data_IF_761633979984
#
_entry.id   IF_761633979984
#
_cell.length_a   1.000
_cell.length_b   1.000
_cell.length_c   1.000
_cell.angle_alpha   90.00
_cell.angle_beta   90.00
_cell.angle_gamma   90.00
#
_symmetry.space_group_name_H-M   'P 1'
#
loop_
_entity.id
_entity.type
_entity.pdbx_description
1 polymer ?
#
# COMPACT_ATOMS: atom_id res chain seq x y z
N UNK A 1 3.53 -18.47 13.16
CA UNK A 1 4.01 -17.57 11.61
C UNK A 1 4.54 -16.26 11.52
N UNK A 2 5.33 -15.66 10.82
CA UNK A 2 5.42 -14.36 10.68
C UNK A 2 4.60 -13.49 9.99
N UNK A 3 4.32 -12.33 9.53
CA UNK A 3 3.56 -11.56 8.74
C UNK A 3 3.09 -12.04 7.99
N UNK A 4 4.15 -12.26 6.85
CA UNK A 4 3.89 -12.79 5.37
C UNK A 4 3.18 -13.82 5.25
N UNK A 5 3.48 -14.85 6.65
CA UNK A 5 2.38 -16.08 6.60
C UNK A 5 0.70 -16.09 7.09
N UNK A 6 1.16 -14.60 7.86
CA UNK A 6 -0.59 -14.38 8.24
C UNK A 6 -1.32 -13.75 7.23
N UNK A 7 -0.31 -13.01 6.02
CA UNK A 7 -1.17 -12.32 5.46
C UNK A 7 -1.45 -13.19 4.36
N UNK A 8 -0.56 -14.37 3.84
CA UNK A 8 -0.46 -15.32 2.50
C UNK A 8 -1.80 -15.82 3.08
N UNK A 9 -1.98 -15.99 4.41
CA UNK A 9 -3.41 -17.42 4.94
C UNK A 9 -4.40 -16.72 4.79
N UNK A 10 -4.97 -15.71 4.70
CA UNK A 10 -6.35 -14.96 4.52
C UNK A 10 -6.48 -14.43 3.45
N UNK A 11 -5.57 -13.98 2.49
CA UNK A 11 -5.53 -13.47 1.25
C UNK A 11 -5.85 -14.43 0.53
N UNK A 12 -5.04 -15.70 0.52
CA UNK A 12 -4.60 -17.13 -0.29
C UNK A 12 -6.20 -18.00 -0.46
N UNK A 13 -6.96 -17.15 0.65
CA UNK A 13 -7.91 -17.99 0.93
C UNK A 13 -8.70 -17.27 0.01
N UNK A 14 -9.03 -16.24 -0.24
CA UNK A 14 -9.79 -15.86 -1.61
C UNK A 14 -9.64 -16.57 -2.73
N UNK A 15 -10.67 -16.82 -3.82
CA UNK A 15 -10.83 -17.73 -4.88
C UNK A 15 -10.34 -16.35 -5.95
N UNK A 16 -10.35 -14.98 -5.84
CA UNK A 16 -9.98 -14.45 -6.41
C UNK A 16 -7.85 -13.63 -6.59
N UNK A 17 -7.62 -14.55 -5.36
CA UNK A 17 -6.28 -14.36 -5.79
C UNK A 17 -5.35 -15.40 -5.32
N UNK A 18 -4.25 -15.27 -6.29
CA UNK A 18 -3.16 -15.91 -6.03
C UNK A 18 -1.63 -15.18 -5.13
N UNK A 19 -1.24 -15.47 -4.00
CA UNK A 19 -0.88 -15.29 -3.07
C UNK A 19 0.96 -15.64 -3.13
N UNK A 20 1.87 -14.91 -3.46
CA UNK A 20 3.14 -15.43 -3.02
C UNK A 20 4.18 -14.64 -2.10
N UNK A 21 4.66 -14.77 -1.36
CA UNK A 21 5.47 -14.07 -0.21
C UNK A 21 6.99 -14.20 -1.37
N UNK A 22 7.19 -12.66 -0.48
CA UNK A 22 8.57 -12.39 -0.69
C UNK A 22 9.50 -11.98 0.40
N UNK A 23 11.41 -12.26 0.63
CA UNK A 23 11.86 -11.55 2.02
C UNK A 23 12.81 -11.09 1.28
N UNK A 24 13.47 -10.02 2.49
CA UNK A 24 14.74 -9.87 2.25
C UNK A 24 16.03 -10.51 1.92
N UNK A 25 15.27 -11.65 2.39
CA UNK A 25 17.15 -12.96 2.37
C UNK A 25 16.90 -13.47 1.17
N UNK A 26 16.13 -13.26 0.12
CA UNK A 26 15.68 -14.12 -0.65
C UNK A 26 17.03 -13.31 -2.18
N UNK A 27 17.58 -14.58 -3.05
CA UNK A 27 17.90 -13.46 -4.22
C UNK A 27 17.23 -12.39 -5.00
N UNK A 28 17.60 -11.23 -5.17
CA UNK A 28 16.62 -10.24 -5.31
C UNK A 28 15.44 -9.73 -4.60
N UNK A 29 15.84 -9.87 -3.07
CA UNK A 29 14.38 -9.87 -1.95
C UNK A 29 13.38 -10.73 -2.83
N UNK A 30 13.62 -11.82 -3.50
CA UNK A 30 12.37 -12.11 -3.87
C UNK A 30 11.38 -11.73 -4.67
N UNK A 31 11.80 -10.44 -5.34
CA UNK A 31 11.27 -9.78 -6.65
C UNK A 31 12.11 -9.73 -7.88
N UNK A 32 12.58 -10.47 -8.45
CA UNK A 32 13.39 -10.83 -9.57
C UNK A 32 12.04 -9.39 -10.79
N UNK A 33 12.72 -9.13 -11.63
CA UNK A 33 11.80 -9.01 -12.41
C UNK A 33 10.87 -9.64 -13.38
N UNK A 34 11.01 -10.94 -13.57
CA UNK A 34 10.08 -11.77 -13.82
C UNK A 34 9.12 -12.25 -12.65
N UNK A 35 9.41 -11.92 -11.46
CA UNK A 35 7.82 -11.75 -10.44
C UNK A 35 7.49 -10.72 -10.57
N UNK A 36 8.12 -9.60 -10.44
CA UNK A 36 7.38 -8.21 -10.68
C UNK A 36 6.47 -7.99 -11.33
N UNK A 37 6.80 -7.77 -13.02
CA UNK A 37 6.05 -8.31 -14.03
C UNK A 37 4.55 -9.26 -14.34
N UNK A 38 4.82 -10.06 -13.13
CA UNK A 38 3.99 -11.06 -13.25
C UNK A 38 2.92 -10.73 -12.02
N UNK A 39 3.06 -9.42 -11.21
CA UNK A 39 2.52 -9.24 -10.08
C UNK A 39 1.72 -7.71 -10.42
N UNK A 40 0.22 -8.46 -9.97
CA UNK A 40 -0.77 -7.10 -10.14
C UNK A 40 -1.11 -6.29 -8.43
N UNK A 41 -0.50 -6.61 -7.54
CA UNK A 41 -0.67 -5.82 -6.31
C UNK A 41 0.45 -6.64 -5.44
N UNK A 42 1.04 -5.48 -5.28
CA UNK A 42 2.70 -5.49 -4.15
C UNK A 42 2.07 -4.91 -2.74
N UNK A 43 2.21 -5.76 -1.88
CA UNK A 43 2.15 -5.47 -0.36
C UNK A 43 3.34 -5.49 0.41
N UNK A 44 3.84 -4.58 0.88
CA UNK A 44 4.68 -4.32 1.39
C UNK A 44 4.89 -3.85 2.84
N UNK A 45 5.15 -4.76 3.86
CA UNK A 45 5.77 -4.66 5.11
C UNK A 45 7.18 -5.21 5.52
N UNK A 46 7.38 -4.01 6.65
CA UNK A 46 8.89 -4.40 6.99
C UNK A 46 9.24 -3.18 8.13
N UNK A 47 9.71 -3.49 9.06
CA UNK A 47 10.10 -2.94 10.64
C UNK A 47 11.27 -2.64 10.63
N UNK A 48 12.22 -3.35 10.27
CA UNK A 48 13.82 -3.11 10.24
C UNK A 48 14.29 -3.45 8.82
N UNK A 49 15.74 -2.79 8.93
CA UNK A 49 17.04 -3.10 7.47
C UNK A 49 16.04 -2.68 6.52
N UNK A 50 15.31 -1.35 6.35
CA UNK A 50 14.72 -0.89 5.13
C UNK A 50 15.80 -0.17 4.51
N UNK A 51 17.00 0.05 4.64
CA UNK A 51 18.14 0.57 3.93
C UNK A 51 19.07 -0.69 3.26
N UNK A 52 18.73 -1.92 3.47
CA UNK A 52 19.41 -3.10 3.16
C UNK A 52 18.67 -3.35 1.82
N UNK A 53 17.63 -3.17 1.60
CA UNK A 53 16.57 -3.15 0.38
C UNK A 53 17.48 -2.44 -1.06
N UNK A 54 17.65 -3.10 -2.28
CA UNK A 54 19.22 -2.53 -2.90
C UNK A 54 17.70 -1.10 -3.78
N UNK A 55 18.76 0.25 -4.26
CA UNK A 55 17.83 1.10 -5.03
C UNK A 55 17.45 0.28 -5.98
N UNK A 56 17.92 -0.11 -6.86
CA UNK A 56 17.63 -0.70 -8.78
C UNK A 56 16.35 -1.70 -8.39
N UNK A 57 15.89 -2.40 -7.10
CA UNK A 57 14.64 -2.84 -6.93
C UNK A 57 13.64 -2.14 -6.42
N UNK A 58 14.17 -0.80 -5.86
CA UNK A 58 13.26 0.10 -5.50
C UNK A 58 12.38 0.85 -7.01
N UNK A 59 13.47 1.28 -7.61
CA UNK A 59 13.54 1.58 -9.06
C UNK A 59 12.30 0.94 -9.74
N UNK A 60 12.73 -0.59 -9.98
CA UNK A 60 11.98 -1.55 -10.62
C UNK A 60 10.35 -1.10 -9.92
N UNK A 61 10.67 -1.19 -8.63
CA UNK A 61 8.89 -1.36 -8.16
C UNK A 61 8.49 -0.04 -8.18
N UNK A 62 8.94 1.16 -8.44
CA UNK A 62 8.55 2.61 -8.54
C UNK A 62 7.73 2.78 -9.90
N UNK A 63 9.06 2.06 -10.74
CA UNK A 63 8.50 1.93 -12.07
C UNK A 63 6.89 0.72 -12.58
N UNK A 64 6.77 -0.35 -11.63
CA UNK A 64 5.74 -0.85 -12.17
C UNK A 64 4.74 -0.35 -11.45
N UNK A 65 5.00 0.36 -10.76
CA UNK A 65 3.60 0.84 -10.08
C UNK A 65 3.42 2.17 -11.12
N UNK A 66 4.04 3.16 -11.11
CA UNK A 66 3.81 3.62 -12.32
C UNK A 66 2.80 3.02 -13.44
N UNK A 67 3.36 2.05 -13.89
CA UNK A 67 2.56 1.39 -15.20
C UNK A 67 1.35 0.90 -14.90
N UNK A 68 1.10 0.71 -13.42
CA UNK A 68 -0.38 0.23 -13.03
C UNK A 68 -0.27 -0.60 -12.18
N UNK A 69 0.69 -1.36 -11.68
CA UNK A 69 0.85 -2.23 -10.34
C UNK A 69 0.25 -1.40 -8.79
N UNK A 70 -0.96 -1.95 -8.66
CA UNK A 70 -0.66 -1.74 -6.96
C UNK A 70 0.19 -1.67 -5.97
N UNK A 71 0.06 -1.19 -4.81
CA UNK A 71 1.05 -0.83 -3.67
C UNK A 71 0.12 -0.80 -2.68
N UNK A 72 0.72 -1.36 -1.50
CA UNK A 72 -0.20 -1.22 -0.32
C UNK A 72 0.69 -1.38 0.49
N UNK A 73 1.11 -0.65 1.39
CA UNK A 73 2.51 -0.53 2.49
C UNK A 73 2.05 -0.52 3.73
N UNK A 74 2.01 -0.93 4.27
CA UNK A 74 1.65 -1.70 5.94
C UNK A 74 2.15 -0.97 7.11
N UNK A 75 2.32 -0.39 8.16
CA UNK A 75 2.57 0.08 9.23
C UNK A 75 3.68 0.25 9.10
N UNK A 76 4.74 0.07 9.36
CA UNK A 76 6.14 0.50 9.17
C UNK A 76 6.65 0.44 7.99
N UNK A 77 5.98 0.03 7.37
CA UNK A 77 6.48 0.51 5.84
C UNK A 77 6.78 1.33 5.46
N UNK A 78 5.80 2.80 6.21
CA UNK A 78 6.21 3.94 5.92
C UNK A 78 7.44 4.52 5.21
N UNK A 79 8.36 3.52 6.10
CA UNK A 79 10.08 3.89 6.10
C UNK A 79 10.20 3.35 4.96
N UNK A 80 9.61 2.39 4.49
CA UNK A 80 10.24 1.81 3.38
C UNK A 80 11.03 2.72 1.87
N UNK A 81 12.29 2.07 1.55
CA UNK A 81 12.23 3.09 0.51
C UNK A 81 11.37 3.28 -0.68
N UNK A 82 10.66 1.94 -1.15
CA UNK A 82 9.58 2.32 -2.34
C UNK A 82 8.06 3.49 -1.89
N UNK A 83 8.40 3.29 -0.24
CA UNK A 83 7.10 3.79 -0.13
C UNK A 83 7.52 5.44 -0.05
N UNK A 84 8.53 5.97 0.30
CA UNK A 84 9.11 7.08 0.67
C UNK A 84 9.48 7.26 -1.19
N UNK A 85 9.91 6.94 -1.81
CA UNK A 85 9.53 6.82 -3.39
C UNK A 85 8.59 7.15 -4.19
N UNK A 86 7.85 6.82 -3.65
CA UNK A 86 5.98 6.79 -4.22
C UNK A 86 5.50 8.53 -3.68
N UNK A 87 6.02 8.42 -1.99
CA UNK A 87 5.23 9.97 -1.56
C UNK A 87 6.20 11.39 -1.94
N UNK A 88 7.33 11.00 -1.79
CA UNK A 88 8.28 12.25 -2.35
C UNK A 88 8.98 12.83 -1.07
N UNK A 89 8.13 12.69 0.15
CA UNK A 89 8.52 13.08 1.58
C UNK A 89 9.68 11.79 2.59
N UNK A 90 9.50 12.60 3.09
CA UNK A 90 10.72 11.68 5.11
C UNK A 90 9.44 10.60 4.80
N UNK A 91 8.45 10.64 5.12
CA UNK A 91 7.18 10.16 6.10
C UNK A 91 7.47 9.75 7.62
N UNK A 92 8.37 10.62 7.63
CA UNK A 92 8.20 10.74 9.09
C UNK A 92 7.08 10.67 10.25
N UNK A 93 6.72 10.07 11.06
CA UNK A 93 5.49 10.19 11.66
C UNK A 93 6.69 9.99 13.20
N UNK A 94 5.41 10.64 14.58
CA UNK A 94 5.76 10.35 16.18
C UNK A 94 5.08 8.89 16.25
N UNK A 95 5.85 8.10 17.17
CA UNK A 95 4.97 6.52 17.30
C UNK A 95 5.41 6.40 18.94
N UNK A 96 4.34 5.65 19.34
CA UNK A 96 4.45 4.86 20.90
C UNK A 96 3.58 3.65 20.95
N UNK A 97 4.55 2.42 21.68
CA UNK A 97 3.91 1.40 21.52
C UNK A 97 2.96 1.49 22.66
N UNK A 98 1.91 0.21 22.78
CA UNK A 98 1.24 -0.34 23.06
C UNK A 98 -0.33 0.10 23.57
N UNK A 99 -0.93 1.19 22.63
CA UNK A 99 -1.79 2.08 22.51
C UNK A 99 -3.64 0.96 22.15
N UNK A 100 -4.14 1.31 22.93
CA UNK A 100 -5.15 1.12 22.21
C UNK A 100 -5.82 1.76 21.16
N UNK A 101 -6.12 1.13 19.95
CA UNK A 101 -6.37 2.01 18.83
C UNK A 101 -7.89 2.05 18.59
N UNK A 102 -8.64 3.23 18.23
CA UNK A 102 -9.76 3.07 17.36
C UNK A 102 -9.86 3.57 16.16
N UNK A 103 -10.26 2.59 15.09
CA UNK A 103 -9.82 2.95 14.05
C UNK A 103 -11.27 3.68 12.87
N UNK A 104 -11.64 4.57 12.77
CA UNK A 104 -12.88 5.32 12.50
C UNK A 104 -13.07 5.22 10.70
N UNK A 105 -13.81 4.17 10.61
CA UNK A 105 -14.32 4.61 9.13
C UNK A 105 -14.62 5.94 8.67
N UNK A 106 -13.59 6.72 7.86
CA UNK A 106 -14.34 8.20 7.78
C UNK A 106 -14.79 8.25 6.16
N UNK A 107 -14.75 7.29 5.17
CA UNK A 107 -14.96 7.58 4.19
C UNK A 107 -15.82 5.95 3.74
N UNK A 108 -16.76 5.68 4.43
CA UNK A 108 -17.88 4.78 4.40
C UNK A 108 -18.30 3.85 2.87
N UNK A 109 -18.02 4.96 1.77
CA UNK A 109 -18.55 4.73 0.52
C UNK A 109 -17.24 4.25 -0.27
N UNK A 110 -16.04 4.26 0.25
CA UNK A 110 -15.10 3.56 -0.28
C UNK A 110 -15.10 2.38 -0.47
N UNK A 111 -14.32 1.72 -1.35
CA UNK A 111 -14.58 0.09 -1.86
C UNK A 111 -13.82 -0.50 -0.98
N UNK A 112 -12.47 -0.03 0.02
CA UNK A 112 -11.96 -0.15 0.73
C UNK A 112 -12.58 -0.80 2.33
N UNK A 113 -13.73 0.44 2.37
CA UNK A 113 -14.40 0.06 3.57
C UNK A 113 -15.51 -0.85 3.36
N UNK A 114 -15.87 -1.43 2.86
CA UNK A 114 -16.22 -1.76 2.50
C UNK A 114 -17.21 -3.00 3.58
N UNK A 115 -18.15 -3.40 3.76
CA UNK A 115 -18.89 -4.35 4.84
C UNK A 115 -17.83 -3.85 6.34
N UNK A 116 -17.17 -2.80 6.36
CA UNK A 116 -16.65 -2.84 7.66
C UNK A 116 -17.58 -1.37 8.57
N UNK A 117 -18.23 -1.86 10.04
CA UNK A 117 -18.82 0.04 10.53
C UNK A 117 -17.81 0.36 10.84
N UNK A 118 -18.97 1.92 11.78
CA UNK A 118 -18.78 3.06 11.77
C UNK A 118 -16.70 2.75 12.31
N UNK A 119 -16.54 1.71 13.13
CA UNK A 119 -15.28 2.13 13.41
C UNK A 119 -14.80 0.19 14.07
N UNK A 120 -13.28 0.03 13.62
CA UNK A 120 -12.63 -1.04 14.04
C UNK A 120 -12.04 -1.15 15.45
N UNK A 121 -12.27 -1.59 16.51
CA UNK A 121 -11.36 -1.95 17.69
C UNK A 121 -9.74 -2.48 18.28
N UNK A 122 -8.97 -2.02 18.11
CA UNK A 122 -7.58 -2.85 18.29
C UNK A 122 -7.00 -2.64 19.45
N UNK A 123 -7.04 -3.74 20.31
CA UNK A 123 -6.86 -3.93 21.48
C UNK A 123 -5.43 -2.90 22.13
N UNK A 124 -4.53 -3.37 21.43
CA UNK A 124 -2.95 -3.32 21.49
C UNK A 124 -2.66 -3.03 20.24
N UNK A 125 -1.81 -1.64 19.70
CA UNK A 125 -1.38 -1.61 18.94
C UNK A 125 -0.26 -0.57 18.99
N UNK A 126 0.69 -0.14 18.21
CA UNK A 126 1.75 0.96 18.13
C UNK A 126 1.26 1.97 17.87
N UNK A 127 1.31 3.04 18.53
CA UNK A 127 0.66 4.25 18.21
C UNK A 127 1.36 5.09 17.25
N UNK A 128 0.86 5.68 15.76
CA UNK A 128 1.31 6.63 15.11
C UNK A 128 0.84 7.08 15.51
N UNK A 129 1.07 9.03 15.50
CA UNK A 129 0.78 9.90 15.65
C UNK A 129 0.82 11.52 14.20
N UNK A 130 0.07 12.16 14.28
CA UNK A 130 0.24 13.55 13.55
C UNK A 130 1.18 13.80 13.89
N UNK A 131 1.97 15.24 13.56
CA UNK A 131 2.14 15.36 11.99
C UNK A 131 2.76 14.04 10.69
N UNK A 132 2.25 12.93 10.59
CA UNK A 132 2.38 12.67 9.19
C UNK A 132 3.09 12.72 8.04
N UNK A 133 4.69 12.89 7.71
CA UNK A 133 4.99 13.51 6.89
C UNK A 133 4.48 13.27 5.35
N UNK A 134 3.53 13.31 4.58
CA UNK A 134 3.18 12.85 3.48
C UNK A 134 2.01 13.80 2.91
N UNK A 135 2.12 13.66 1.09
CA UNK A 135 2.05 14.20 0.76
C UNK A 135 0.37 14.22 0.72
N UNK A 136 -0.90 15.41 0.85
CA UNK A 136 -2.03 15.06 0.84
C UNK A 136 -2.60 13.61 -0.09
N UNK A 137 -3.44 13.10 0.50
CA UNK A 137 -3.64 12.12 0.44
C UNK A 137 -5.41 12.20 -0.56
N UNK A 138 -5.26 11.46 -1.86
CA UNK A 138 -6.18 11.42 -3.20
C UNK A 138 -7.60 11.52 -1.63
N UNK A 139 -7.85 10.09 -0.85
CA UNK A 139 -8.96 9.87 -0.03
C UNK A 139 -8.40 8.99 0.81
N UNK A 140 -8.93 9.84 1.87
CA UNK A 140 -8.84 9.01 3.57
C UNK A 140 -9.44 8.45 3.74
N UNK A 141 -9.64 7.21 4.28
CA UNK A 141 -10.45 5.86 3.96
C UNK A 141 -10.66 6.16 5.85
N UNK A 142 -9.71 5.91 6.51
CA UNK A 142 -9.99 5.56 7.97
C UNK A 142 -8.77 6.59 8.66
N UNK A 143 -8.82 6.66 9.85
CA UNK A 143 -8.75 7.44 10.99
C UNK A 143 -8.61 6.63 12.44
N UNK A 144 -7.39 6.47 12.59
CA UNK A 144 -7.12 6.23 14.10
C UNK A 144 -6.65 7.16 15.14
N UNK A 145 -7.82 6.63 15.97
CA UNK A 145 -7.50 7.67 17.65
C UNK A 145 -7.05 6.26 18.33
N UNK A 146 -5.84 7.19 19.17
CA UNK A 146 -5.88 5.99 20.51
C UNK A 146 -5.45 6.69 21.27
N UNK A 147 -5.84 5.77 22.47
CA UNK A 147 -5.92 5.96 23.84
C UNK A 147 -5.34 7.25 24.40
N UNK A 148 -4.07 7.37 24.15
CA UNK A 148 -3.31 8.29 24.94
C UNK A 148 -3.83 9.62 23.93
N UNK A 149 -4.70 9.99 23.15
CA UNK A 149 -5.45 11.10 22.44
C UNK A 149 -4.75 11.80 21.18
N UNK A 150 -3.97 10.49 20.69
CA UNK A 150 -3.38 10.33 19.01
C UNK A 150 -4.07 10.90 18.56
N UNK A 151 -4.29 11.29 17.39
CA UNK A 151 -5.03 10.79 15.92
C UNK A 151 -3.91 10.68 14.67
N UNK A 152 -4.32 10.08 14.03
CA UNK A 152 -3.44 9.65 13.11
C UNK A 152 -4.35 9.38 11.54
N UNK A 153 -3.95 9.73 10.38
CA UNK A 153 -4.75 9.42 9.09
C UNK A 153 -4.02 7.88 8.50
N UNK A 154 -5.16 6.93 9.49
CA UNK A 154 -4.31 5.32 9.08
C UNK A 154 -4.56 4.58 8.10
N UNK A 155 -5.55 5.05 7.48
CA UNK A 155 -6.13 4.29 6.25
C UNK A 155 -5.86 5.36 5.07
N UNK A 156 -4.88 5.42 4.20
CA UNK A 156 -4.55 6.85 3.08
C UNK A 156 -4.34 6.15 1.84
N UNK A 157 -4.99 6.49 0.62
CA UNK A 157 -5.43 6.52 -0.69
C UNK A 157 -4.59 7.50 -1.70
N UNK A 158 -3.80 7.17 -2.70
CA UNK A 158 -2.67 7.59 -3.60
C UNK A 158 -2.99 7.34 -4.76
N UNK A 159 -3.08 8.26 -5.97
CA UNK A 159 -2.68 7.40 -7.50
C UNK A 159 -1.16 8.37 -7.53
N UNK A 160 -0.15 6.77 -8.34
CA UNK A 160 1.33 7.20 -8.86
C UNK A 160 1.16 6.42 -10.22
N UNK A 161 1.23 7.62 -11.25
CA UNK A 161 1.16 7.18 -12.39
C UNK A 161 -0.80 6.20 -12.27
N UNK A 162 -0.29 5.01 -13.28
CA UNK A 162 -1.55 4.58 -13.14
C UNK A 162 -1.70 3.80 -12.25
N UNK A 163 -0.90 3.75 -11.18
CA UNK A 163 -0.99 2.56 -9.84
C UNK A 163 -1.61 3.43 -8.70
N UNK A 164 -2.45 2.31 -8.12
CA UNK A 164 -3.05 2.67 -6.85
C UNK A 164 -2.00 2.48 -6.17
N UNK A 165 -2.07 3.36 -4.59
CA UNK A 165 -1.22 2.92 -3.39
C UNK A 165 -2.39 3.34 -2.39
N UNK A 166 -2.10 2.41 -1.60
CA UNK A 166 -3.07 2.51 -0.34
C UNK A 166 -1.78 2.44 0.96
N UNK A 167 -2.16 3.08 1.68
CA UNK A 167 -1.20 3.20 3.24
C UNK A 167 -1.84 2.96 4.20
N UNK A 168 -2.01 1.61 5.44
CA UNK A 168 -2.78 1.03 6.34
C UNK A 168 -1.69 1.13 7.87
N UNK A 169 -2.08 1.56 8.70
CA UNK A 169 -0.97 1.83 9.72
C UNK A 169 -0.96 0.89 10.67
N UNK A 170 -2.66 -0.07 11.23
CA UNK A 170 -2.24 -1.14 11.55
C UNK A 170 -1.37 -2.16 11.27
N UNK A 171 -0.63 -3.13 12.68
CA UNK A 171 0.07 -4.11 12.52
C UNK A 171 0.97 -4.11 12.67
N UNK A 172 1.74 -3.96 13.88
CA UNK A 172 2.62 -4.07 15.13
C UNK A 172 3.09 -5.62 14.86
N UNK A 173 4.51 -6.19 14.41
CA UNK A 173 4.68 -7.54 14.73
C UNK A 173 4.19 -8.22 15.65
N UNK A 174 4.21 -7.70 17.38
CA UNK A 174 4.07 -8.05 18.14
C UNK A 174 2.36 -8.45 18.44
N UNK A 175 1.59 -7.75 17.66
CA UNK A 175 0.26 -7.90 18.28
C UNK A 175 -0.75 -8.47 17.25
N UNK A 176 -1.35 -9.22 17.51
CA UNK A 176 -2.32 -9.90 16.78
C UNK A 176 -3.38 -9.31 15.61
N UNK A 177 -2.96 -8.16 15.43
CA UNK A 177 -3.73 -7.31 14.68
C UNK A 177 -4.34 -7.91 13.18
N UNK A 178 -3.61 -8.66 12.53
CA UNK A 178 -3.61 -9.11 11.46
C UNK A 178 -4.59 -10.68 11.70
N UNK A 179 -4.98 -10.70 12.57
CA UNK A 179 -5.92 -12.04 13.29
C UNK A 179 -7.57 -11.45 12.89
N UNK A 180 -7.69 -9.90 13.48
CA UNK A 180 -8.72 -9.66 13.54
C UNK A 180 -9.67 -9.41 11.92
N UNK A 181 -10.69 -9.79 12.36
CA UNK A 181 -11.68 -10.25 11.08
C UNK A 181 -11.64 -9.03 10.17
N UNK A 182 -12.18 -7.59 10.66
CA UNK A 182 -12.39 -6.47 10.11
C UNK A 182 -11.10 -5.95 9.61
N UNK A 183 -9.74 -6.36 9.90
CA UNK A 183 -8.72 -6.03 9.42
C UNK A 183 -9.00 -6.43 8.27
N UNK A 184 -8.42 -8.32 8.18
CA UNK A 184 -8.39 -9.15 7.12
C UNK A 184 -9.73 -8.46 6.03
N UNK A 185 -10.56 -8.45 6.29
CA UNK A 185 -11.93 -7.57 5.61
C UNK A 185 -10.86 -6.47 4.98
N UNK A 186 -10.71 -5.33 5.68
CA UNK A 186 -10.09 -4.03 5.20
C UNK A 186 -8.94 -4.52 3.71
N UNK A 187 -7.78 -5.45 4.22
CA UNK A 187 -6.74 -5.45 3.35
C UNK A 187 -7.20 -6.52 2.40
N UNK A 188 -8.69 -7.30 2.39
CA UNK A 188 -8.67 -8.15 1.12
C UNK A 188 -9.39 -6.86 0.18
N UNK A 189 -9.99 -5.88 0.91
CA UNK A 189 -10.67 -4.92 -0.15
C UNK A 189 -9.71 -4.07 -0.82
N UNK A 190 -9.02 -3.85 0.74
CA UNK A 190 -7.68 -2.98 -0.24
C UNK A 190 -7.15 -3.87 -1.81
N UNK A 191 -7.05 -5.01 -2.00
CA UNK A 191 -5.97 -6.11 -2.50
C UNK A 191 -7.14 -5.41 -3.89
N UNK A 192 -8.22 -5.88 -3.27
CA UNK A 192 -9.12 -5.70 -4.83
C UNK A 192 -8.93 -4.11 -5.75
N UNK A 193 -9.32 -3.42 -4.49
CA UNK A 193 -8.97 -2.09 -5.12
C UNK A 193 -7.87 -1.35 -5.62
N UNK A 194 -7.07 -1.69 -4.88
CA UNK A 194 -5.47 -1.92 -5.31
C UNK A 194 -5.48 -2.65 -6.89
N UNK A 195 -6.21 -3.65 -7.36
CA UNK A 195 -5.52 -4.58 -8.24
C UNK A 195 -5.69 -3.31 -9.79
N UNK A 196 -4.75 -3.96 -10.58
CA UNK A 196 -5.11 -2.62 -11.99
C UNK A 196 -6.42 -3.40 -13.06
N UNK A 197 -6.73 -2.42 -13.81
CA UNK A 197 -7.44 -3.03 -14.76
C UNK A 197 -6.66 -2.93 -16.30
N UNK A 198 -5.42 -2.75 -15.92
CA UNK A 198 -4.69 -2.56 -17.28
C UNK A 198 -3.04 -2.13 -16.34
N UNK A 199 -2.10 -2.75 -17.19
CA UNK A 199 -0.68 -2.37 -16.93
C UNK A 199 -0.42 -2.55 -18.12
N UNK A 200 0.95 -1.41 -18.25
CA UNK A 200 0.75 -0.60 -19.79
C UNK A 200 2.48 -1.61 -19.64
N UNK A 201 3.31 -1.76 -21.21
CA UNK A 201 4.51 -2.35 -21.02
C UNK A 201 5.22 -1.06 -20.78
N UNK A 202 4.93 0.14 -21.32
CA UNK A 202 5.75 1.48 -20.98
C UNK A 202 5.04 2.60 -21.44
N UNK A 203 5.57 3.39 -20.68
CA UNK A 203 5.10 4.79 -20.43
C UNK A 203 6.08 5.57 -21.84
N UNK A 204 4.83 5.98 -22.89
CA UNK A 204 5.67 6.21 -24.13
C UNK A 204 4.75 8.02 -24.26
N UNK A 205 5.89 9.00 -24.91
CA UNK A 205 5.24 10.07 -25.25
C UNK A 205 6.02 10.32 -26.56
N UNK A 206 5.06 9.74 -27.43
CA UNK A 206 5.70 9.80 -28.91
C UNK A 206 5.15 11.34 -29.71
N UNK A 207 6.72 11.71 -30.30
CA UNK A 207 6.24 12.89 -31.19
C UNK A 207 5.17 12.95 -32.37
N UNK A 208 4.61 14.37 -32.38
CA UNK A 208 3.49 14.75 -33.09
C UNK A 208 4.05 15.85 -34.54
N UNK A 209 4.22 14.51 -35.59
CA UNK A 209 4.62 15.17 -36.70
C UNK A 209 4.24 15.56 -37.40
N UNK A 210 3.02 15.74 -37.79
CA UNK A 210 2.01 16.18 -38.26
C UNK A 210 0.59 16.47 -37.63
N UNK A 211 -0.17 17.48 -37.49
CA UNK A 211 -1.91 17.30 -37.01
C UNK A 211 -2.84 16.60 -37.45
N UNK A 212 -3.83 16.26 -36.53
CA UNK A 212 -5.10 15.87 -37.06
C UNK A 212 -5.58 16.37 -38.62
N UNK A 213 -5.69 17.27 -38.61
CA UNK A 213 -6.24 18.27 -39.68
C UNK A 213 -4.91 17.88 -41.18
N UNK A 214 -4.00 18.27 -40.55
CA UNK A 214 -2.90 17.67 -41.61
C UNK A 214 -2.87 16.54 -42.53
N UNK A 215 -3.49 15.22 -41.41
CA UNK A 215 -3.58 13.77 -41.99
C UNK A 215 -4.73 13.93 -42.40
N UNK A 216 -5.67 14.56 -42.50
CA UNK A 216 -7.29 14.36 -43.16
C UNK A 216 -6.76 15.40 -44.07
N UNK A 217 -6.62 16.30 -44.87
CA UNK A 217 -5.96 16.36 -45.91
C UNK A 217 -4.86 15.85 -46.89
N UNK A 218 -4.51 14.67 -46.27
CA UNK A 218 -3.91 14.31 -47.13
C UNK A 218 -4.26 13.08 -47.85
N UNK A 219 -5.57 12.69 -47.48
CA UNK A 219 -6.74 11.69 -47.78
C UNK A 219 -7.62 12.36 -48.71
#
# INVERSE_FOLDING_TARGET
EGIHGQLKSFLGAQEDMEVRTATLREPDCGLPPEVLENTDVLIWWGHKAHDEVPDELVERVHDRVLRGMGFIALHSAHFSKPFKRLMGTSCALHWRDGDFERLWTVNPAHPIAKGIGEYVEIPVEEMYGERFDIPEPDELVFMGWFSGGDVFRSGCCWRRGRGKVFYFQPGHEANPTYYIPQVQQILTNAVRWAAPQEIIDEIVCPHAEISPEQKRNAR
#
